data_IF_291717794093
#
_entry.id   IF_291717794093
#
_cell.length_a   1.000
_cell.length_b   1.000
_cell.length_c   1.000
_cell.angle_alpha   90.00
_cell.angle_beta   90.00
_cell.angle_gamma   90.00
#
_symmetry.space_group_name_H-M   'P 1'
#
loop_
_entity.id
_entity.type
_entity.pdbx_description
1 polymer ?
#
# COMPACT_ATOMS: atom_id res chain seq x y z
N UNK A 1 13.02 -27.75 16.67
CA UNK A 1 12.41 -27.13 15.06
C UNK A 1 12.07 -25.26 15.00
N UNK A 2 13.10 -24.71 14.36
CA UNK A 2 12.80 -22.95 14.25
C UNK A 2 11.59 -22.68 13.53
N UNK A 3 11.43 -21.15 14.29
CA UNK A 3 10.03 -21.13 13.80
C UNK A 3 10.15 -19.70 12.99
N UNK A 4 9.90 -20.18 11.32
CA UNK A 4 9.86 -18.52 10.98
C UNK A 4 8.65 -17.61 10.74
N UNK A 5 8.61 -16.23 10.84
CA UNK A 5 7.84 -15.39 11.43
C UNK A 5 8.10 -14.27 9.56
N UNK A 6 6.60 -14.57 8.81
CA UNK A 6 6.62 -13.91 7.80
C UNK A 6 5.19 -12.85 8.45
N UNK A 7 6.05 -11.76 7.71
CA UNK A 7 4.89 -10.66 8.26
C UNK A 7 4.79 -10.20 6.29
N UNK A 8 3.61 -9.97 5.50
CA UNK A 8 2.76 -9.05 4.50
C UNK A 8 2.74 -7.85 4.73
N UNK A 9 2.85 -7.00 3.98
CA UNK A 9 1.84 -5.50 4.03
C UNK A 9 1.66 -5.05 2.96
N UNK A 10 0.05 -4.94 2.39
CA UNK A 10 0.17 -3.90 1.40
C UNK A 10 0.40 -2.21 1.28
N UNK A 11 0.81 -1.94 0.40
CA UNK A 11 1.10 -0.53 -0.26
C UNK A 11 -0.16 0.21 0.86
N UNK A 12 0.36 1.82 1.09
CA UNK A 12 -0.95 2.28 1.24
C UNK A 12 -1.47 3.10 0.15
N UNK A 13 -3.04 4.04 0.36
CA UNK A 13 -3.71 4.66 -0.60
C UNK A 13 -3.49 4.81 -1.98
N UNK A 14 -3.43 4.66 -3.09
CA UNK A 14 -2.91 5.43 -4.03
C UNK A 14 -3.81 6.16 -4.72
N UNK A 15 -3.38 7.60 -5.75
CA UNK A 15 -4.00 8.52 -6.11
C UNK A 15 -5.47 7.74 -6.79
N UNK A 16 -5.13 6.55 -7.50
CA UNK A 16 -6.60 5.87 -8.16
C UNK A 16 -7.35 5.70 -7.24
N UNK A 17 -7.19 5.09 -5.75
CA UNK A 17 -7.70 4.23 -4.93
C UNK A 17 -8.70 5.49 -4.74
N UNK A 18 -9.04 6.89 -4.89
CA UNK A 18 -9.29 7.92 -4.46
C UNK A 18 -10.11 7.96 -5.59
N UNK A 19 -10.09 7.82 -6.91
CA UNK A 19 -10.51 7.97 -8.30
C UNK A 19 -11.97 6.80 -8.29
N UNK A 20 -11.55 5.89 -7.72
CA UNK A 20 -12.02 4.50 -8.09
C UNK A 20 -11.74 4.41 -9.06
N UNK A 21 -10.41 3.88 -9.62
CA UNK A 21 -9.73 3.70 -10.46
C UNK A 21 -9.00 2.59 -10.45
N UNK A 22 -8.94 1.71 -11.69
CA UNK A 22 -8.21 0.32 -11.80
C UNK A 22 -7.18 0.50 -12.03
N UNK A 23 -6.00 0.74 -11.09
CA UNK A 23 -4.49 0.25 -11.61
C UNK A 23 -3.70 -0.20 -12.21
N UNK A 24 -4.10 -1.81 -11.89
CA UNK A 24 -3.59 -2.46 -12.52
C UNK A 24 -1.98 -3.07 -12.45
N UNK A 25 -1.36 -2.34 -13.91
CA UNK A 25 -0.04 -2.43 -13.96
C UNK A 25 0.83 -1.03 -14.37
N UNK A 26 -0.28 -0.40 -13.97
CA UNK A 26 0.03 1.55 -13.81
C UNK A 26 0.90 1.61 -12.90
N UNK A 27 2.14 2.75 -13.10
CA UNK A 27 2.72 2.97 -11.66
C UNK A 27 1.89 4.62 -11.08
N UNK A 28 1.24 3.82 -9.97
CA UNK A 28 0.53 5.12 -9.75
C UNK A 28 1.01 6.07 -8.10
N UNK A 29 0.98 6.45 -8.06
CA UNK A 29 1.92 7.06 -6.96
C UNK A 29 0.88 7.14 -5.74
N UNK A 30 1.54 7.23 -4.57
CA UNK A 30 0.54 7.02 -3.24
C UNK A 30 -0.06 8.48 -3.19
N UNK A 31 -1.28 8.27 -2.11
CA UNK A 31 -1.98 9.66 -1.99
C UNK A 31 -1.13 10.27 -0.69
N UNK A 32 -1.52 11.24 -0.41
CA UNK A 32 -0.77 11.97 0.80
C UNK A 32 -1.22 11.14 2.32
N UNK A 33 -2.73 10.50 2.00
CA UNK A 33 -2.55 9.64 3.47
C UNK A 33 -2.07 8.12 2.59
N UNK A 34 -1.78 7.46 1.45
CA UNK A 34 -1.25 6.87 1.69
C UNK A 34 0.40 6.37 2.21
N UNK A 35 0.83 8.01 1.81
CA UNK A 35 2.25 7.94 2.52
C UNK A 35 2.39 8.04 4.00
N UNK A 36 1.14 8.70 4.08
CA UNK A 36 1.14 8.60 5.99
C UNK A 36 0.93 7.01 6.55
N UNK A 37 -0.21 6.28 5.57
CA UNK A 37 -0.71 5.06 6.24
C UNK A 37 0.88 3.85 6.23
N UNK A 38 1.67 4.07 5.37
CA UNK A 38 3.02 3.23 5.56
C UNK A 38 3.87 3.74 6.35
N UNK A 39 3.76 5.10 6.65
CA UNK A 39 4.99 5.47 7.93
C UNK A 39 4.09 5.18 9.13
N UNK A 40 3.13 4.91 9.46
CA UNK A 40 2.12 4.47 10.40
C UNK A 40 2.38 2.88 10.52
N UNK A 41 2.77 1.97 9.64
CA UNK A 41 3.09 0.87 9.38
C UNK A 41 1.48 -0.17 9.72
N UNK A 42 0.37 0.90 8.95
CA UNK A 42 -1.07 0.45 8.86
C UNK A 42 -1.11 -0.32 7.48
#
# INVERSE_FOLDING_TARGET
MAVTKLVLVRHGESQWNNENRFTGWYDVDLSEKGVGEAKSGR
#
